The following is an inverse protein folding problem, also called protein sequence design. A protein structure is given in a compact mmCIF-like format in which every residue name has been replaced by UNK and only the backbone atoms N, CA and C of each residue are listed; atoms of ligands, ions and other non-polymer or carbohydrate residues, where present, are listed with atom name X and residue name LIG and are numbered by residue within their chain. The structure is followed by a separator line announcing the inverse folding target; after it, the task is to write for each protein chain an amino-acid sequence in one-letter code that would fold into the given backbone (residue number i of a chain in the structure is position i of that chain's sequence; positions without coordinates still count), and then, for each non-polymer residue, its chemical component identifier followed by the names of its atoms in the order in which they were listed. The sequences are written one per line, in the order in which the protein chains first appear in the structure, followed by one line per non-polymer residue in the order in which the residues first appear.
data_IF_823236152020
#
_entry.id   IF_823236152020
#
_cell.length_a   1.000
_cell.length_b   1.000
_cell.length_c   1.000
_cell.angle_alpha   90.00
_cell.angle_beta   90.00
_cell.angle_gamma   90.00
#
_symmetry.space_group_name_H-M   'P 1'
#
loop_
_entity.id
_entity.type
_entity.pdbx_description
1 polymer ?
#
# COMPACT_ATOMS: atom_id res chain seq x y z
N UNK A 1 10.52 -97.31 -30.36
CA UNK A 1 10.69 -96.30 -30.03
C UNK A 1 9.74 -95.18 -29.24
N UNK A 2 9.90 -94.45 -28.12
CA UNK A 2 10.87 -95.07 -27.25
C UNK A 2 9.62 -93.40 -26.37
N UNK A 3 9.49 -93.86 -25.25
CA UNK A 3 8.74 -93.23 -24.08
C UNK A 3 7.46 -92.15 -24.19
N UNK A 4 6.54 -92.51 -23.41
CA UNK A 4 6.11 -92.56 -22.25
C UNK A 4 6.00 -90.75 -21.60
N UNK A 5 4.66 -90.46 -21.23
CA UNK A 5 4.64 -90.01 -19.79
C UNK A 5 3.00 -89.27 -19.40
N UNK A 6 2.57 -90.09 -18.35
CA UNK A 6 1.00 -89.81 -17.86
C UNK A 6 1.52 -88.45 -16.92
N UNK A 7 0.45 -88.17 -16.80
CA UNK A 7 0.21 -86.85 -15.58
C UNK A 7 -1.40 -86.27 -15.45
N UNK A 8 -1.98 -86.68 -14.57
CA UNK A 8 -3.06 -86.76 -13.74
C UNK A 8 -3.77 -85.22 -14.22
N UNK A 9 -5.12 -85.69 -14.06
CA UNK A 9 -6.19 -84.81 -13.97
C UNK A 9 -6.64 -84.07 -12.67
N UNK A 10 -7.05 -82.55 -12.79
CA UNK A 10 -7.52 -81.97 -11.84
C UNK A 10 -9.05 -81.23 -12.29
N UNK A 11 -9.80 -81.79 -12.06
CA UNK A 11 -11.50 -80.94 -12.83
C UNK A 11 -11.86 -80.28 -10.87
N UNK A 12 -11.47 -78.71 -11.25
CA UNK A 12 -11.68 -77.69 -10.28
C UNK A 12 -13.30 -76.68 -10.23
N UNK A 13 -14.13 -77.47 -9.51
CA UNK A 13 -15.84 -75.97 -9.53
C UNK A 13 -15.14 -75.15 -9.18
N UNK A 14 -15.96 -74.32 -10.10
CA UNK A 14 -15.85 -72.86 -10.20
C UNK A 14 -17.35 -72.17 -9.18
N UNK A 15 -16.90 -71.73 -8.29
CA UNK A 15 -18.43 -71.46 -7.33
C UNK A 15 -18.19 -69.96 -7.13
N UNK A 16 -19.23 -68.99 -7.47
CA UNK A 16 -19.62 -67.60 -7.65
C UNK A 16 -19.38 -66.54 -6.14
N UNK A 17 -18.90 -65.30 -6.45
CA UNK A 17 -19.45 -64.36 -5.23
C UNK A 17 -19.05 -63.15 -5.82
N UNK A 18 -20.63 -62.69 -5.93
CA UNK A 18 -20.97 -61.11 -6.24
C UNK A 18 -20.90 -60.41 -5.04
N UNK A 19 -19.98 -59.68 -4.94
CA UNK A 19 -19.23 -58.51 -4.01
C UNK A 19 -20.33 -57.37 -4.40
N UNK A 20 -21.21 -57.02 -3.70
CA UNK A 20 -21.86 -55.52 -3.25
C UNK A 20 -21.29 -54.69 -3.52
N UNK A 21 -20.72 -53.42 -3.89
CA UNK A 21 -20.26 -51.96 -3.89
C UNK A 21 -20.91 -51.44 -3.22
N UNK A 22 -20.71 -51.24 -1.80
CA UNK A 22 -21.04 -49.96 -1.00
C UNK A 22 -20.72 -49.07 -1.47
N UNK A 23 -21.16 -47.85 -1.19
CA UNK A 23 -20.36 -47.00 -1.96
C UNK A 23 -19.76 -46.15 -0.55
N UNK A 24 -18.54 -45.82 -0.29
CA UNK A 24 -17.96 -45.14 0.87
C UNK A 24 -17.50 -43.79 -0.08
N UNK A 25 -18.58 -42.94 0.82
CA UNK A 25 -18.57 -41.34 0.34
C UNK A 25 -17.43 -40.93 1.17
N UNK A 26 -16.39 -40.82 0.32
CA UNK A 26 -14.95 -40.12 0.18
C UNK A 26 -14.98 -38.82 0.91
N UNK A 27 -15.02 -38.66 2.28
CA UNK A 27 -14.87 -37.59 3.24
C UNK A 27 -13.68 -37.08 2.41
N UNK A 28 -13.91 -36.56 1.79
CA UNK A 28 -12.55 -35.17 1.44
C UNK A 28 -12.86 -34.18 2.92
N UNK A 29 -12.14 -34.33 3.85
CA UNK A 29 -11.47 -33.09 4.58
C UNK A 29 -10.96 -32.12 3.72
N UNK A 30 -11.68 -31.20 3.48
CA UNK A 30 -10.53 -30.18 3.18
C UNK A 30 -9.81 -29.65 3.97
N UNK A 31 -8.30 -29.84 3.15
CA UNK A 31 -7.06 -29.17 3.94
C UNK A 31 -7.06 -27.53 4.48
N UNK A 32 -7.98 -27.42 4.83
CA UNK A 32 -7.67 -25.73 5.20
C UNK A 32 -7.30 -25.62 6.86
N UNK A 33 -6.99 -26.54 7.74
CA UNK A 33 -6.24 -26.61 8.72
C UNK A 33 -4.69 -26.36 9.03
N UNK A 34 -4.05 -26.48 7.58
CA UNK A 34 -2.44 -26.15 7.90
C UNK A 34 -1.90 -25.00 7.80
N UNK A 35 -2.35 -24.39 6.93
CA UNK A 35 -1.97 -22.62 6.64
C UNK A 35 -1.64 -22.39 7.94
N UNK A 36 0.41 -22.06 7.27
CA UNK A 36 0.93 -21.02 8.27
C UNK A 36 0.35 -19.65 8.30
N UNK A 37 0.12 -19.18 9.65
CA UNK A 37 -0.17 -17.43 9.97
C UNK A 37 0.75 -16.79 10.93
N UNK A 38 1.17 -16.18 10.71
CA UNK A 38 2.37 -15.29 11.07
C UNK A 38 1.73 -14.06 12.08
N UNK A 39 1.61 -13.39 13.38
CA UNK A 39 1.30 -13.29 13.74
C UNK A 39 2.27 -12.05 13.63
N UNK A 40 1.29 -10.13 14.18
CA UNK A 40 2.24 -9.29 14.16
C UNK A 40 3.12 -9.17 15.36
N UNK A 41 4.63 -9.04 14.84
CA UNK A 41 5.20 -8.42 15.93
C UNK A 41 5.49 -7.28 16.08
N UNK A 42 5.45 -6.92 17.30
CA UNK A 42 4.75 -4.98 17.51
C UNK A 42 6.22 -4.94 18.27
N UNK A 43 7.44 -5.28 18.16
CA UNK A 43 9.01 -5.23 18.74
C UNK A 43 9.26 -4.27 16.99
N UNK A 44 8.68 -5.05 16.16
CA UNK A 44 9.10 -4.53 14.62
C UNK A 44 8.87 -3.12 14.40
N UNK A 45 7.97 -2.46 14.85
CA UNK A 45 7.93 -0.97 15.28
C UNK A 45 8.93 -0.23 15.54
N UNK A 46 9.62 0.62 15.20
CA UNK A 46 10.71 2.03 15.54
C UNK A 46 9.91 2.91 16.61
N UNK A 47 10.41 2.37 18.27
CA UNK A 47 9.59 3.49 18.87
C UNK A 47 9.44 4.88 18.83
N UNK A 48 10.58 5.41 18.26
CA UNK A 48 11.18 7.04 17.81
C UNK A 48 9.57 6.92 17.24
N UNK A 49 9.01 6.73 16.39
CA UNK A 49 7.62 6.97 15.61
C UNK A 49 6.62 7.07 16.47
N UNK A 50 6.30 6.48 17.55
CA UNK A 50 5.10 5.95 18.74
C UNK A 50 4.82 7.48 19.58
N UNK A 51 3.95 7.69 19.89
CA UNK A 51 3.05 8.60 21.15
C UNK A 51 3.23 7.84 21.95
N UNK A 52 2.90 6.48 21.82
CA UNK A 52 2.60 5.38 23.09
C UNK A 52 3.08 4.28 22.93
N UNK A 53 3.76 3.74 24.20
CA UNK A 53 3.39 1.90 24.08
C UNK A 53 2.53 1.46 23.24
N UNK A 54 2.71 0.45 22.44
CA UNK A 54 1.99 0.04 21.60
C UNK A 54 1.11 -1.00 22.66
N UNK A 55 -0.32 -0.73 22.75
CA UNK A 55 -1.26 -1.97 23.38
C UNK A 55 -1.89 -2.75 22.94
N UNK A 56 -2.98 -3.76 23.33
CA UNK A 56 -3.57 -4.23 22.85
C UNK A 56 -5.56 -4.36 23.61
N UNK A 57 -5.84 -3.87 22.25
CA UNK A 57 -7.45 -3.76 22.21
C UNK A 57 -8.07 -4.50 22.06
N UNK A 58 -9.31 -5.24 22.64
CA UNK A 58 -10.22 -5.87 21.81
C UNK A 58 -11.31 -5.47 20.76
N UNK A 59 -11.25 -5.82 19.96
CA UNK A 59 -12.09 -4.70 18.29
C UNK A 59 -12.96 -5.93 17.41
N UNK A 60 -13.80 -5.09 17.35
CA UNK A 60 -14.81 -6.47 16.11
C UNK A 60 -14.14 -6.19 15.09
N UNK A 61 -13.80 -7.53 14.14
CA UNK A 61 -12.88 -7.19 12.46
C UNK A 61 -13.96 -7.17 11.61
N UNK A 62 -14.29 -6.62 9.93
CA UNK A 62 -15.03 -6.26 9.10
C UNK A 62 -15.54 -8.00 8.59
N UNK A 63 -15.90 -9.17 9.68
CA UNK A 63 -16.92 -10.14 9.51
C UNK A 63 -17.70 -10.29 10.86
N UNK A 64 -17.83 -9.25 11.58
CA UNK A 64 -18.62 -9.16 12.66
C UNK A 64 -17.83 -10.32 13.74
N UNK A 65 -17.04 -11.06 13.70
CA UNK A 65 -15.72 -11.69 14.85
C UNK A 65 -15.15 -10.73 15.28
N UNK A 66 -14.84 -10.71 16.85
CA UNK A 66 -14.00 -10.14 17.77
C UNK A 66 -12.47 -10.95 17.90
N UNK A 67 -11.37 -9.80 17.88
CA UNK A 67 -9.98 -10.35 17.96
C UNK A 67 -9.21 -9.40 19.06
N UNK A 68 -7.84 -9.50 19.38
CA UNK A 68 -6.84 -8.74 19.82
C UNK A 68 -6.32 -8.12 18.79
N UNK A 69 -6.47 -6.53 18.46
CA UNK A 69 -5.81 -5.90 18.20
C UNK A 69 -4.81 -5.07 18.49
N UNK A 70 -3.61 -4.93 17.86
CA UNK A 70 -2.83 -4.22 18.59
C UNK A 70 -3.30 -2.54 18.16
N UNK A 71 -3.60 -1.13 19.44
CA UNK A 71 -3.54 -0.05 19.32
C UNK A 71 -2.11 0.55 18.80
N UNK A 72 -1.87 1.26 17.81
CA UNK A 72 -0.62 1.33 17.51
C UNK A 72 -0.98 3.13 17.44
N UNK A 73 -0.53 3.96 18.54
CA UNK A 73 -0.58 5.61 18.24
C UNK A 73 0.76 6.12 17.80
N UNK A 74 0.90 7.12 16.20
CA UNK A 74 1.93 7.27 16.43
C UNK A 74 1.81 8.93 15.91
N UNK A 75 3.23 9.65 15.34
CA UNK A 75 2.87 11.05 15.20
C UNK A 75 3.20 11.25 13.80
N UNK A 76 3.22 10.35 12.44
CA UNK A 76 3.48 10.26 11.50
C UNK A 76 4.87 10.86 11.14
N UNK A 77 5.69 10.85 12.14
CA UNK A 77 7.02 11.11 12.37
C UNK A 77 8.29 10.76 11.74
N UNK A 78 8.94 10.12 10.88
CA UNK A 78 9.87 9.28 11.37
C UNK A 78 10.65 9.33 11.42
N UNK A 79 12.13 8.31 11.92
CA UNK A 79 12.71 8.52 12.90
C UNK A 79 14.29 8.04 12.18
N UNK A 80 14.05 7.29 10.91
CA UNK A 80 14.44 6.38 10.42
C UNK A 80 15.45 7.07 9.09
N UNK A 81 14.97 8.18 8.52
CA UNK A 81 15.30 9.19 7.41
C UNK A 81 14.63 10.64 7.88
N UNK A 82 15.74 11.73 7.31
CA UNK A 82 14.41 12.88 6.82
C UNK A 82 13.38 13.10 5.96
N UNK A 83 12.91 13.57 6.51
CA UNK A 83 11.29 13.85 5.54
C UNK A 83 12.25 15.03 4.38
N UNK A 84 11.95 14.63 3.36
CA UNK A 84 12.50 16.09 2.33
C UNK A 84 13.85 15.94 1.93
N UNK A 85 14.04 16.34 1.21
CA UNK A 85 13.78 17.37 0.48
C UNK A 85 12.43 17.16 -0.60
N UNK A 86 11.81 18.03 -1.30
CA UNK A 86 10.40 17.99 -2.04
C UNK A 86 11.00 19.03 -3.65
N UNK A 87 11.24 20.23 -2.87
CA UNK A 87 11.11 21.25 -4.43
C UNK A 87 12.60 21.79 -4.19
N UNK A 88 13.34 21.65 -5.34
CA UNK A 88 14.64 22.38 -5.33
C UNK A 88 14.29 24.03 -5.45
N UNK A 89 14.91 24.79 -5.24
CA UNK A 89 15.08 26.15 -5.49
C UNK A 89 15.97 26.71 -6.36
N UNK A 90 16.09 26.26 -7.05
CA UNK A 90 16.85 26.95 -9.04
C UNK A 90 16.86 25.34 -10.06
N UNK A 91 16.12 26.04 -10.94
CA UNK A 91 16.47 25.08 -12.04
C UNK A 91 17.85 24.86 -12.49
N UNK A 92 18.51 24.92 -11.61
CA UNK A 92 20.18 24.57 -11.89
C UNK A 92 20.74 23.92 -10.68
N UNK A 93 19.87 23.37 -9.70
CA UNK A 93 20.04 22.20 -8.73
C UNK A 93 19.74 20.81 -9.47
N UNK A 94 20.73 19.89 -8.89
CA UNK A 94 20.56 18.93 -8.93
C UNK A 94 19.49 18.00 -7.90
N UNK A 95 19.86 16.33 -8.40
CA UNK A 95 18.39 15.54 -7.92
C UNK A 95 18.71 15.40 -5.80
N UNK A 96 19.75 16.04 -5.72
CA UNK A 96 20.14 15.77 -3.94
C UNK A 96 18.85 17.16 -3.24
N UNK A 97 18.63 18.01 -4.11
CA UNK A 97 18.00 19.31 -3.80
C UNK A 97 16.11 19.08 -3.57
N UNK A 98 15.82 18.18 -4.53
CA UNK A 98 14.53 17.61 -4.79
C UNK A 98 14.41 16.62 -4.11
N UNK A 99 13.19 15.82 -4.25
CA UNK A 99 12.44 14.65 -4.18
C UNK A 99 12.40 13.72 -5.61
N UNK A 100 10.80 12.89 -5.87
CA UNK A 100 10.78 12.05 -6.64
C UNK A 100 9.31 12.74 -7.28
N UNK A 101 9.32 12.47 -8.37
CA UNK A 101 7.50 12.37 -9.18
C UNK A 101 7.21 11.00 -9.68
N UNK A 102 6.40 10.27 -9.70
CA UNK A 102 5.68 9.77 -10.15
C UNK A 102 4.82 9.61 -11.46
N UNK A 103 5.52 9.36 -12.42
CA UNK A 103 4.16 9.32 -13.75
C UNK A 103 4.55 7.87 -14.50
N UNK A 104 3.47 7.61 -14.97
CA UNK A 104 3.15 6.26 -16.18
C UNK A 104 4.16 5.16 -15.70
N UNK A 105 4.09 5.01 -14.19
CA UNK A 105 4.83 3.58 -13.68
C UNK A 105 6.25 3.75 -13.36
N UNK A 106 6.77 5.38 -13.66
CA UNK A 106 8.32 5.78 -13.80
C UNK A 106 8.49 6.58 -12.44
N UNK A 107 9.70 6.47 -11.88
CA UNK A 107 10.49 7.65 -11.05
C UNK A 107 11.05 8.76 -11.60
N UNK A 108 10.85 10.22 -11.55
CA UNK A 108 11.62 10.40 -11.58
C UNK A 108 12.18 11.47 -10.86
N UNK A 109 13.68 11.75 -10.64
CA UNK A 109 13.63 12.71 -10.11
C UNK A 109 13.95 14.19 -10.05
N UNK A 110 13.57 15.14 -9.42
CA UNK A 110 12.86 16.06 -9.26
C UNK A 110 13.83 17.46 -9.52
N UNK A 111 14.42 17.07 -9.86
CA UNK A 111 15.54 18.03 -9.69
C UNK A 111 15.57 19.41 -10.99
N UNK A 112 16.31 20.68 -11.04
CA UNK A 112 16.29 21.79 -11.39
C UNK A 112 15.67 21.36 -12.77
N UNK A 113 16.54 20.28 -14.09
CA UNK A 113 16.56 20.37 -14.86
C UNK A 113 15.04 19.29 -15.44
N UNK A 114 14.46 18.83 -14.26
CA UNK A 114 12.94 18.09 -14.36
C UNK A 114 12.20 19.33 -14.57
N UNK A 115 12.14 20.39 -13.43
CA UNK A 115 11.49 21.34 -13.18
C UNK A 115 11.56 22.49 -14.39
N UNK A 116 12.47 22.82 -14.72
CA UNK A 116 12.63 23.01 -16.56
C UNK A 116 11.66 23.01 -17.66
N UNK A 117 12.06 21.58 -17.50
CA UNK A 117 11.55 20.90 -18.54
C UNK A 117 9.99 20.39 -18.84
N UNK A 118 8.95 20.75 -17.66
CA UNK A 118 7.78 20.11 -17.45
C UNK A 118 7.23 20.26 -18.58
N UNK A 119 7.20 21.46 -18.92
CA UNK A 119 6.23 21.43 -20.15
C UNK A 119 6.32 21.18 -21.95
N UNK A 120 7.82 20.75 -21.63
CA UNK A 120 8.19 19.69 -23.03
C UNK A 120 7.95 18.33 -22.36
N UNK A 121 7.68 17.94 -21.37
CA UNK A 121 7.49 16.74 -20.56
C UNK A 121 5.67 16.00 -20.87
N UNK A 122 5.62 17.35 -20.45
CA UNK A 122 3.57 17.11 -20.39
C UNK A 122 3.21 17.84 -21.94
N UNK A 123 4.30 18.31 -22.83
CA UNK A 123 3.72 19.02 -24.28
C UNK A 123 2.62 20.08 -24.14
N UNK A 124 2.62 21.08 -23.23
CA UNK A 124 1.92 21.78 -22.46
C UNK A 124 2.83 23.12 -22.28
N UNK A 125 3.19 24.23 -22.90
CA UNK A 125 3.99 25.90 -22.93
C UNK A 125 3.63 26.45 -21.17
N UNK A 126 2.10 25.75 -21.15
CA UNK A 126 1.76 26.52 -19.41
C UNK A 126 2.23 25.90 -18.01
N UNK A 127 2.94 24.88 -18.23
CA UNK A 127 4.25 25.04 -17.26
C UNK A 127 5.54 25.42 -16.95
N UNK A 128 5.28 26.40 -16.22
CA UNK A 128 6.63 27.82 -16.30
C UNK A 128 6.72 27.85 -14.67
N UNK A 129 7.15 27.19 -13.59
CA UNK A 129 7.17 27.01 -12.57
C UNK A 129 8.67 27.24 -12.22
N UNK A 130 9.03 28.48 -12.30
CA UNK A 130 10.14 29.38 -12.80
C UNK A 130 10.48 30.53 -13.08
N UNK A 131 11.29 31.79 -12.85
CA UNK A 131 11.50 32.80 -13.04
C UNK A 131 12.52 32.91 -14.02
N UNK A 132 11.87 32.83 -14.97
CA UNK A 132 12.85 33.03 -16.07
C UNK A 132 14.19 33.49 -16.65
N UNK A 133 14.07 35.02 -15.81
CA UNK A 133 15.31 35.60 -15.81
C UNK A 133 16.23 35.20 -14.50
N UNK A 134 16.05 34.38 -13.27
CA UNK A 134 16.92 34.08 -12.11
C UNK A 134 17.21 32.89 -12.25
N UNK A 135 15.90 31.68 -12.92
CA UNK A 135 16.24 30.42 -12.68
C UNK A 135 15.21 29.69 -11.13
N UNK A 136 14.61 30.83 -10.49
CA UNK A 136 14.21 30.56 -9.03
C UNK A 136 12.68 29.64 -9.24
N UNK A 137 12.76 28.67 -8.85
CA UNK A 137 11.74 27.89 -8.50
C UNK A 137 10.37 28.47 -7.70
N UNK A 138 9.73 28.44 -7.99
CA UNK A 138 8.40 29.27 -7.72
C UNK A 138 7.71 27.89 -6.57
N UNK A 139 8.15 27.97 -5.40
CA UNK A 139 7.19 26.91 -4.20
C UNK A 139 6.66 27.64 -3.28
N UNK A 140 5.82 26.95 -2.79
CA UNK A 140 5.02 26.98 -1.45
C UNK A 140 6.00 27.47 -0.03
N UNK A 141 5.55 28.81 0.75
CA UNK A 141 7.01 29.16 1.42
C UNK A 141 6.60 29.29 2.95
N UNK A 142 4.81 28.89 3.04
CA UNK A 142 4.21 28.90 4.28
C UNK A 142 3.06 27.69 4.67
N UNK A 143 2.90 28.23 5.56
CA UNK A 143 1.54 26.35 5.76
C UNK A 143 0.46 26.86 5.40
N UNK A 144 -0.14 28.30 5.10
CA UNK A 144 -1.13 28.28 4.33
C UNK A 144 -1.08 28.60 2.88
N UNK A 145 0.38 28.53 2.20
CA UNK A 145 0.72 28.61 0.72
C UNK A 145 0.29 26.36 0.43
N UNK A 146 0.96 26.05 1.17
CA UNK A 146 1.27 24.58 0.89
C UNK A 146 -0.38 24.11 1.64
N UNK A 147 -1.19 25.13 2.08
CA UNK A 147 -2.66 24.55 2.37
C UNK A 147 -3.30 24.75 1.20
N UNK A 148 -3.04 25.77 0.65
CA UNK A 148 -3.80 26.16 -0.43
C UNK A 148 -3.76 25.72 -2.22
N UNK A 149 -2.33 25.46 -2.08
CA UNK A 149 -1.40 24.50 -3.38
C UNK A 149 -1.97 23.59 -3.33
N UNK A 150 -2.08 22.67 -2.20
CA UNK A 150 -2.16 20.91 -2.28
C UNK A 150 -4.04 20.99 -2.26
N UNK A 151 -4.88 21.84 -2.47
CA UNK A 151 -6.30 21.49 -2.16
C UNK A 151 -6.79 21.10 -3.39
N UNK A 152 -8.12 20.12 -3.75
CA UNK A 152 -8.55 19.62 -5.10
C UNK A 152 -9.10 20.70 -5.94
N UNK A 153 -9.13 22.47 -5.09
CA UNK A 153 -9.36 23.11 -5.44
C UNK A 153 -8.33 24.43 -6.10
N UNK A 154 -7.44 24.11 -6.41
CA UNK A 154 -6.60 25.33 -6.58
C UNK A 154 -6.82 26.69 -6.66
N UNK A 155 -6.19 27.41 -6.54
CA UNK A 155 -6.82 28.86 -6.64
C UNK A 155 -5.47 29.63 -8.04
N UNK A 156 -6.20 30.23 -8.96
CA UNK A 156 -5.14 29.77 -10.26
C UNK A 156 -3.86 30.83 -9.48
N UNK A 157 -3.84 32.01 -8.37
CA UNK A 157 -2.94 32.22 -7.76
C UNK A 157 -1.92 31.35 -7.65
N UNK A 158 -1.97 30.33 -7.47
CA UNK A 158 -1.22 28.55 -6.93
C UNK A 158 -0.54 27.71 -8.03
N UNK A 159 -1.10 28.31 -9.69
CA UNK A 159 -0.54 27.82 -10.21
C UNK A 159 0.76 27.54 -10.98
N UNK A 160 1.11 26.75 -11.04
CA UNK A 160 3.21 26.56 -11.57
C UNK A 160 3.40 26.73 -10.16
N UNK A 161 2.87 26.03 -9.07
CA UNK A 161 4.12 25.97 -8.18
C UNK A 161 4.02 24.12 -7.37
N UNK A 162 5.89 24.64 -6.85
CA UNK A 162 5.75 23.58 -6.55
C UNK A 162 5.29 23.75 -5.24
N UNK A 163 4.89 22.09 -4.73
CA UNK A 163 4.27 22.51 -3.39
C UNK A 163 4.99 21.59 -2.34
N UNK A 164 4.79 22.42 -1.52
CA UNK A 164 5.77 22.30 -0.35
C UNK A 164 5.73 22.16 1.02
N UNK A 165 5.11 21.12 1.98
CA UNK A 165 5.03 21.49 3.12
C UNK A 165 5.82 21.47 3.97
N UNK A 166 6.50 21.69 4.98
CA UNK A 166 7.47 21.49 6.01
C UNK A 166 6.80 20.58 7.31
N UNK A 167 7.49 19.66 7.97
CA UNK A 167 7.77 19.23 8.84
C UNK A 167 6.64 19.76 9.93
N UNK A 168 7.49 21.05 10.36
CA UNK A 168 7.00 21.77 11.39
C UNK A 168 5.78 22.38 11.12
N UNK A 169 4.61 21.78 10.09
CA UNK A 169 3.50 22.24 9.98
C UNK A 169 2.70 21.05 11.03
N UNK A 170 3.41 20.06 11.13
CA UNK A 170 2.26 18.86 11.03
C UNK A 170 2.92 17.90 12.71
N UNK A 171 4.06 18.85 13.15
CA UNK A 171 4.59 18.08 14.32
C UNK A 171 3.38 17.74 15.27
N UNK A 172 1.93 18.54 15.66
CA UNK A 172 1.22 17.67 16.53
C UNK A 172 0.21 16.76 16.24
N UNK A 173 0.44 16.33 15.07
CA UNK A 173 -0.62 15.17 14.28
C UNK A 173 -0.43 14.02 14.59
N UNK A 174 -0.79 13.21 14.81
CA UNK A 174 -1.18 12.08 15.92
C UNK A 174 -2.36 11.12 14.97
N UNK A 175 -1.76 9.58 15.05
CA UNK A 175 -2.79 9.02 14.30
C UNK A 175 -3.45 7.67 15.14
N UNK A 176 -4.17 7.13 15.15
CA UNK A 176 -4.34 5.55 15.68
C UNK A 176 -4.95 4.59 15.16
N UNK A 177 -3.62 4.08 14.72
CA UNK A 177 -4.31 2.45 13.86
C UNK A 177 -4.54 1.43 14.56
N UNK A 178 -5.36 0.66 14.06
CA UNK A 178 -5.54 -0.81 14.85
C UNK A 178 -5.35 -2.27 13.86
N UNK A 179 -4.76 -2.95 14.33
CA UNK A 179 -3.96 -4.20 13.29
C UNK A 179 -4.63 -5.49 14.85
N UNK A 180 -5.02 -6.35 13.82
CA UNK A 180 -5.20 -7.67 14.17
C UNK A 180 -3.81 -8.04 14.79
N UNK A 181 -3.93 -8.66 15.83
CA UNK A 181 -2.47 -9.48 16.17
C UNK A 181 -1.99 -10.72 15.67
N UNK A 182 -2.91 -11.17 14.99
CA UNK A 182 -3.07 -12.36 14.67
C UNK A 182 -4.11 -12.87 13.38
N UNK A 183 -3.29 -12.15 12.08
CA UNK A 183 -4.73 -12.19 11.19
C UNK A 183 -5.42 -13.50 10.81
N UNK A 184 -6.15 -12.73 10.05
CA UNK A 184 -7.39 -14.11 9.91
C UNK A 184 -8.25 -14.11 8.99
N UNK A 185 -7.60 -14.96 7.94
CA UNK A 185 -8.24 -14.83 6.22
C UNK A 185 -9.75 -14.41 6.28
N UNK A 186 -10.30 -14.06 5.08
CA UNK A 186 -11.32 -13.50 4.74
C UNK A 186 -11.63 -14.31 3.66
N UNK A 187 -13.26 -14.40 4.28
CA UNK A 187 -13.74 -15.20 2.75
C UNK A 187 -14.10 -14.63 1.59
N UNK A 188 -13.58 -13.31 1.36
CA UNK A 188 -13.33 -12.92 0.33
C UNK A 188 -12.54 -11.46 0.45
N UNK A 189 -11.84 -11.47 -0.79
CA UNK A 189 -10.72 -10.17 -0.89
C UNK A 189 -11.40 -9.05 -0.37
N UNK A 190 -10.98 -8.05 0.02
CA UNK A 190 -11.80 -6.79 -0.04
C UNK A 190 -10.80 -5.82 -0.92
N UNK A 191 -11.08 -5.21 -2.38
CA UNK A 191 -10.68 -4.90 -3.41
C UNK A 191 -10.44 -3.49 -2.74
N UNK A 192 -9.31 -2.96 -2.80
CA UNK A 192 -9.39 -0.51 -2.67
C UNK A 192 -10.18 -0.25 -4.03
N UNK A 193 -10.58 0.11 -3.94
CA UNK A 193 -10.93 0.91 -5.16
C UNK A 193 -9.58 1.57 -6.06
N UNK A 194 -9.92 1.28 -7.18
CA UNK A 194 -9.10 1.57 -8.59
C UNK A 194 -8.95 2.97 -8.50
N UNK A 195 -9.13 4.18 -8.24
CA UNK A 195 -9.18 5.61 -8.69
C UNK A 195 -9.02 6.38 -7.72
N UNK A 196 -8.21 7.24 -7.84
CA UNK A 196 -7.68 8.61 -6.87
C UNK A 196 -9.07 8.37 -6.18
N UNK A 197 -8.89 8.34 -4.72
CA UNK A 197 -10.06 8.76 -3.57
C UNK A 197 -9.78 10.02 -3.54
N UNK A 198 -9.74 10.78 -4.06
CA UNK A 198 -9.42 12.40 -4.31
C UNK A 198 -10.80 13.12 -3.61
N UNK A 199 -10.89 12.84 -2.11
CA UNK A 199 -11.80 13.25 -1.19
C UNK A 199 -11.93 13.06 0.08
N UNK A 200 -11.96 14.11 1.40
CA UNK A 200 -12.24 13.87 2.84
C UNK A 200 -13.42 13.71 2.48
N UNK A 201 -14.08 12.61 3.82
CA UNK A 201 -15.69 11.90 4.38
C UNK A 201 -16.57 13.52 4.15
N UNK A 202 -17.48 13.38 3.48
CA UNK A 202 -18.13 14.41 3.44
C UNK A 202 -18.76 14.75 4.46
N UNK A 203 -18.18 15.73 4.79
CA UNK A 203 -18.54 16.83 6.19
C UNK A 203 -17.26 17.91 6.80
N UNK A 204 -16.66 17.89 6.19
CA UNK A 204 -15.38 18.52 6.64
C UNK A 204 -14.86 20.01 6.11
N UNK A 205 -15.58 20.65 5.04
CA UNK A 205 -15.62 21.94 4.48
C UNK A 205 -16.69 22.91 4.99
N UNK A 206 -16.36 24.08 5.15
CA UNK A 206 -17.53 25.12 6.09
C UNK A 206 -18.35 25.19 4.44
N UNK A 207 -19.55 25.24 5.06
CA UNK A 207 -20.96 25.47 4.10
C UNK A 207 -21.14 26.60 3.47
N UNK A 208 -20.39 26.33 2.35
CA UNK A 208 -21.02 27.62 1.22
C UNK A 208 -21.59 27.85 0.50
N UNK A 209 -23.09 26.96 0.53
CA UNK A 209 -23.98 26.99 -0.22
C UNK A 209 -24.21 26.80 -1.42
N UNK A 210 -23.31 25.26 -2.03
CA UNK A 210 -23.63 25.03 -2.99
C UNK A 210 -23.35 23.55 -3.21
N UNK A 211 -25.12 23.16 -3.22
CA UNK A 211 -25.33 22.19 -3.46
C UNK A 211 -24.14 21.02 -4.43
N UNK A 212 -23.34 19.87 -3.44
CA UNK A 212 -22.45 19.27 -4.16
C UNK A 212 -22.73 18.37 -5.08
N UNK A 213 -22.98 18.04 -6.50
CA UNK A 213 -23.68 17.39 -7.54
C UNK A 213 -23.48 16.01 -7.04
N UNK A 214 -24.66 15.25 -6.59
CA UNK A 214 -23.91 13.70 -6.40
C UNK A 214 -23.31 12.80 -6.83
N UNK A 215 -23.27 11.74 -6.59
CA UNK A 215 -21.90 10.67 -7.28
C UNK A 215 -22.99 10.16 -8.12
N UNK A 216 -22.67 10.01 -9.92
CA UNK A 216 -23.84 9.52 -10.57
C UNK A 216 -24.60 7.99 -10.08
N UNK A 217 -25.89 8.47 -10.38
CA UNK A 217 -26.79 7.19 -10.41
C UNK A 217 -26.53 5.76 -10.85
N UNK A 218 -25.67 4.86 -10.25
CA UNK A 218 -25.69 3.57 -10.83
C UNK A 218 -24.32 2.95 -10.31
N UNK A 219 -23.17 3.60 -9.30
CA UNK A 219 -22.35 2.92 -8.61
C UNK A 219 -22.81 2.34 -7.49
N UNK A 220 -22.46 1.03 -6.85
CA UNK A 220 -22.16 0.81 -5.52
C UNK A 220 -22.30 1.47 -4.45
N UNK A 221 -22.96 1.87 -4.10
CA UNK A 221 -23.61 3.00 -3.12
C UNK A 221 -23.34 1.94 -1.92
N UNK A 222 -22.54 1.48 -1.67
CA UNK A 222 -21.88 0.76 0.16
C UNK A 222 -21.34 1.56 0.85
N UNK A 223 -21.77 1.96 2.20
CA UNK A 223 -20.88 2.84 2.82
C UNK A 223 -19.19 1.70 3.24
N UNK A 224 -18.29 1.54 2.49
CA UNK A 224 -17.28 0.46 2.55
C UNK A 224 -16.84 0.81 3.41
N UNK A 225 -16.39 0.38 4.68
CA UNK A 225 -15.73 0.35 5.80
C UNK A 225 -14.85 -0.51 5.51
N UNK A 226 -14.08 -1.09 4.36
CA UNK A 226 -12.71 -1.03 3.66
C UNK A 226 -11.79 0.10 4.08
N UNK A 227 -10.70 0.20 4.90
CA UNK A 227 -9.34 1.01 5.17
C UNK A 227 -9.42 1.25 3.97
N UNK A 228 -9.38 2.98 3.56
CA UNK A 228 -8.39 3.86 2.65
C UNK A 228 -6.92 3.37 2.13
N UNK A 229 -6.36 3.71 3.73
CA UNK A 229 -4.90 3.19 4.15
C UNK A 229 -5.11 1.76 3.62
N UNK A 230 -3.44 1.52 3.26
CA UNK A 230 -2.89 0.16 3.27
C UNK A 230 -2.46 -0.61 4.35
N UNK A 231 -1.76 0.21 4.85
CA UNK A 231 -0.97 -0.61 6.13
C UNK A 231 -0.54 0.32 6.81
N UNK A 232 0.64 0.24 7.70
CA UNK A 232 1.54 0.69 8.36
C UNK A 232 3.11 0.06 8.32
N UNK A 233 4.08 1.44 7.96
CA UNK A 233 5.11 0.91 7.77
C UNK A 233 6.12 1.01 9.31
N UNK A 234 7.20 -0.03 9.39
CA UNK A 234 8.07 -0.02 10.99
C UNK A 234 8.20 1.19 11.53
N UNK A 235 8.37 2.30 10.76
CA UNK A 235 8.56 3.72 11.58
C UNK A 235 7.68 4.35 11.66
N UNK A 236 5.96 3.79 11.73
CA UNK A 236 4.70 4.53 12.22
C UNK A 236 3.97 5.54 10.78
N UNK A 237 5.05 5.30 10.03
CA UNK A 237 4.23 6.24 8.33
C UNK A 237 2.92 5.24 8.09
N UNK A 238 2.48 5.96 7.19
CA UNK A 238 0.87 5.07 6.71
C UNK A 238 1.55 5.07 5.15
N UNK A 239 1.07 3.95 4.93
CA UNK A 239 1.46 3.21 3.31
C UNK A 239 -0.57 4.04 3.07
N UNK A 240 -0.58 5.27 2.25
CA UNK A 240 -1.56 5.48 1.83
C UNK A 240 -2.15 5.10 0.86
N UNK A 241 -3.28 5.53 0.35
CA UNK A 241 -3.69 5.40 -0.94
C UNK A 241 -3.10 6.34 -2.03
N UNK A 242 -3.06 5.89 -3.65
CA UNK A 242 -2.50 6.47 -4.65
C UNK A 242 -2.56 7.90 -4.75
N UNK A 243 -1.79 8.78 -4.57
CA UNK A 243 -1.65 10.45 -4.57
C UNK A 243 -2.60 10.39 -5.81
N UNK A 244 -3.38 11.35 -5.89
CA UNK A 244 -4.39 12.03 -7.07
C UNK A 244 -3.50 13.12 -7.91
N UNK A 245 -2.47 11.87 -8.67
CA UNK A 245 -1.58 12.81 -9.84
C UNK A 245 -2.45 13.38 -10.43
N UNK A 246 -3.06 13.14 -11.26
CA UNK A 246 -4.18 13.68 -12.08
C UNK A 246 -5.23 15.31 -11.70
N UNK A 247 -5.55 14.90 -10.44
CA UNK A 247 -5.79 16.01 -9.60
C UNK A 247 -5.03 17.52 -10.12
N UNK A 248 -3.63 16.89 -9.33
CA UNK A 248 -2.61 17.88 -9.41
C UNK A 248 -2.05 18.22 -10.55
N UNK A 249 -1.87 17.79 -11.13
CA UNK A 249 -1.61 17.83 -12.91
C UNK A 249 -2.47 19.32 -13.42
N UNK A 250 -4.13 18.47 -13.41
CA UNK A 250 -5.02 19.68 -13.89
C UNK A 250 -4.80 20.98 -13.17
N UNK A 251 -4.63 21.15 -12.09
CA UNK A 251 -4.38 22.30 -11.39
C UNK A 251 -3.10 23.48 -11.83
N UNK A 252 -2.45 22.49 -12.30
CA UNK A 252 -0.76 22.89 -12.62
C UNK A 252 0.04 23.39 -11.77
N UNK A 253 0.09 22.72 -10.48
CA UNK A 253 0.93 22.17 -9.67
C UNK A 253 1.51 20.94 -10.18
N UNK A 254 3.08 20.61 -9.20
CA UNK A 254 3.78 19.86 -8.87
C UNK A 254 3.57 19.27 -7.11
N UNK A 255 3.51 18.40 -7.09
CA UNK A 255 3.71 18.05 -5.11
C UNK A 255 4.46 16.86 -5.38
N UNK A 256 5.51 16.76 -5.24
CA UNK A 256 6.45 15.73 -5.59
C UNK A 256 6.61 14.92 -4.37
N UNK A 257 7.12 13.67 -4.02
CA UNK A 257 7.40 12.92 -2.83
C UNK A 257 8.90 13.17 -3.05
N UNK A 258 8.99 13.01 -1.58
CA UNK A 258 10.50 12.83 -0.91
C UNK A 258 10.86 11.56 -1.83
N UNK A 259 12.33 11.48 -1.24
CA UNK A 259 13.57 10.51 -1.94
C UNK A 259 12.96 9.17 -0.52
N UNK A 260 12.28 8.73 -0.14
CA UNK A 260 11.37 7.68 1.00
C UNK A 260 9.95 7.76 0.59
N UNK A 261 9.69 8.12 -0.82
CA UNK A 261 8.49 7.99 -1.22
C UNK A 261 7.33 8.70 -0.54
N UNK A 262 7.54 9.49 0.27
CA UNK A 262 6.36 10.53 0.55
C UNK A 262 6.06 11.73 1.07
N UNK A 263 4.91 12.13 0.94
CA UNK A 263 4.98 13.84 1.29
C UNK A 263 4.40 14.34 3.05
N UNK A 264 4.08 15.49 2.47
CA UNK A 264 3.15 16.08 4.13
C UNK A 264 1.61 16.28 3.29
N UNK A 265 0.82 16.48 4.42
CA UNK A 265 -0.64 16.64 4.03
C UNK A 265 -0.86 17.20 5.32
N UNK A 266 -1.46 18.61 5.62
CA UNK A 266 -1.73 19.10 6.89
C UNK A 266 -3.05 18.71 7.94
N UNK A 267 -3.60 17.42 6.88
CA UNK A 267 -4.63 17.07 7.87
C UNK A 267 -3.98 15.60 8.32
N UNK A 268 -3.55 14.90 7.20
CA UNK A 268 -3.03 13.41 7.06
C UNK A 268 -1.45 13.58 8.02
N UNK A 269 -0.47 14.27 7.47
CA UNK A 269 0.92 14.35 8.21
C UNK A 269 1.49 14.00 7.27
N UNK A 270 3.03 13.27 7.64
CA UNK A 270 3.83 12.86 6.45
C UNK A 270 3.39 11.49 5.92
N UNK A 271 2.99 11.31 4.95
CA UNK A 271 2.44 9.68 4.68
C UNK A 271 3.08 8.99 3.51
N UNK A 272 3.59 7.99 2.72
CA UNK A 272 4.07 7.07 2.15
C UNK A 272 2.99 6.76 1.06
N UNK A 273 3.52 7.23 -0.91
CA UNK A 273 2.83 6.97 -1.88
C UNK A 273 3.54 5.39 -2.20
N UNK A 274 5.04 5.46 -2.31
CA UNK A 274 5.64 4.76 -2.80
C UNK A 274 6.75 4.14 -1.74
N UNK A 275 7.09 2.50 -1.91
CA UNK A 275 8.29 2.14 -1.15
C UNK A 275 9.47 2.41 -1.73
N UNK A 276 10.92 3.26 -1.92
CA UNK A 276 11.45 3.37 -2.47
C UNK A 276 12.89 2.48 -2.08
N UNK A 277 12.73 1.87 -0.61
CA UNK A 277 13.75 0.84 -0.42
C UNK A 277 14.46 1.96 0.95
N UNK A 278 14.31 3.25 1.25
CA UNK A 278 14.70 4.29 2.71
C UNK A 278 13.55 3.65 3.77
N UNK A 279 12.95 3.46 3.97
CA UNK A 279 12.10 2.90 5.54
C UNK A 279 12.69 1.95 6.10
N UNK A 280 13.11 1.87 7.34
CA UNK A 280 13.06 0.62 8.13
C UNK A 280 12.46 -0.34 7.24
N UNK A 281 13.76 -1.53 7.07
CA UNK A 281 12.91 -3.04 6.87
C UNK A 281 13.71 -4.26 7.91
N UNK A 282 12.82 -5.28 7.46
CA UNK A 282 13.66 -6.63 7.80
C UNK A 282 14.01 -7.69 6.92
N UNK A 283 15.17 -7.94 6.50
CA UNK A 283 15.84 -8.31 5.96
C UNK A 283 15.41 -10.09 6.09
N UNK A 284 15.22 -11.00 5.09
CA UNK A 284 15.11 -12.29 5.13
C UNK A 284 15.84 -12.96 4.32
N UNK A 285 16.50 -14.08 5.33
CA UNK A 285 17.46 -15.24 5.00
C UNK A 285 17.57 -15.88 3.92
N UNK A 286 16.78 -16.49 3.10
CA UNK A 286 16.60 -16.78 1.77
C UNK A 286 16.20 -16.48 0.49
N UNK A 287 17.08 -15.36 0.55
CA UNK A 287 16.90 -14.14 -0.69
C UNK A 287 15.31 -13.23 -1.29
N UNK A 288 14.49 -14.02 -0.04
CA UNK A 288 13.16 -13.28 -0.29
C UNK A 288 13.46 -11.63 0.21
N UNK A 289 11.92 -10.86 -0.60
CA UNK A 289 12.42 -9.57 -0.44
C UNK A 289 12.54 -8.94 1.09
N UNK A 290 12.67 -7.57 1.70
CA UNK A 290 12.38 -7.70 3.07
C UNK A 290 11.25 -6.98 3.46
N UNK A 291 10.75 -7.44 4.69
CA UNK A 291 9.30 -6.81 5.27
C UNK A 291 9.88 -5.70 5.89
N UNK A 292 8.35 -4.80 5.34
CA UNK A 292 8.54 -3.53 5.43
C UNK A 292 7.54 -2.37 6.37
N UNK A 293 6.70 -3.38 6.45
CA UNK A 293 5.71 -3.48 7.50
C UNK A 293 4.33 -4.42 7.59
N UNK A 294 2.96 -3.74 8.25
CA UNK A 294 1.69 -4.66 7.97
C UNK A 294 0.79 -4.19 7.30
N UNK A 295 -0.16 -5.06 6.97
CA UNK A 295 -1.08 -4.43 6.32
C UNK A 295 -2.36 -3.80 7.20
N UNK A 296 -3.50 -3.49 7.62
CA UNK A 296 -4.78 -3.10 8.51
C UNK A 296 -5.29 -4.80 8.63
N UNK A 297 -5.09 -5.72 7.91
CA UNK A 297 -5.60 -6.97 8.46
C UNK A 297 -4.37 -7.69 8.86
N UNK A 298 -3.25 -7.05 8.98
CA UNK A 298 -2.24 -7.72 10.08
C UNK A 298 -1.20 -8.60 9.33
N UNK A 299 -1.36 -9.01 7.96
CA UNK A 299 -0.55 -9.87 7.05
C UNK A 299 0.52 -8.75 6.44
N UNK A 300 2.19 -9.11 6.45
CA UNK A 300 3.23 -8.55 6.61
C UNK A 300 3.23 -7.63 5.16
N UNK A 301 3.70 -7.06 4.89
CA UNK A 301 3.97 -6.44 3.81
C UNK A 301 5.47 -6.01 3.81
N UNK A 302 6.12 -6.89 2.51
CA UNK A 302 7.23 -6.81 2.03
C UNK A 302 7.73 -5.89 0.44
N UNK A 303 9.08 -5.71 0.09
CA UNK A 303 9.58 -5.24 -0.80
C UNK A 303 8.66 -6.06 -2.06
N UNK A 304 9.45 -5.13 -3.37
CA UNK A 304 8.18 -5.26 -4.34
C UNK A 304 9.03 -6.70 -5.42
N UNK A 305 10.57 -6.43 -5.14
CA UNK A 305 11.69 -7.62 -5.31
C UNK A 305 12.43 -8.22 -4.77
N UNK A 306 12.85 -9.68 -5.21
CA UNK A 306 13.65 -10.34 -3.95
C UNK A 306 15.09 -9.26 -4.21
N UNK A 307 15.99 -9.96 -3.13
CA UNK A 307 17.02 -9.50 -2.53
C UNK A 307 18.34 -9.74 -4.17
N UNK A 308 17.80 -10.32 -4.85
CA UNK A 308 18.70 -10.45 -6.46
C UNK A 308 17.96 -9.60 -7.15
N UNK A 309 16.62 -8.71 -6.89
CA UNK A 309 16.01 -7.47 -8.13
C UNK A 309 14.73 -8.17 -8.77
N UNK A 310 14.62 -9.30 -8.56
CA UNK A 310 13.53 -10.12 -9.44
C UNK A 310 12.37 -9.76 -8.49
N UNK A 311 10.85 -9.62 -10.03
CA UNK A 311 9.77 -9.46 -9.20
C UNK A 311 9.17 -11.04 -8.93
N UNK A 312 8.01 -11.00 -8.43
CA UNK A 312 7.29 -12.09 -7.75
C UNK A 312 6.43 -11.88 -8.99
N UNK A 313 6.08 -13.37 -9.63
CA UNK A 313 5.19 -13.69 -10.61
C UNK A 313 4.11 -14.16 -10.48
N UNK A 314 4.23 -14.93 -9.00
CA UNK A 314 2.63 -15.72 -8.87
C UNK A 314 1.56 -14.97 -7.90
N UNK A 315 1.85 -13.70 -7.48
CA UNK A 315 0.90 -12.58 -6.88
C UNK A 315 -0.10 -12.86 -7.29
N UNK A 316 -1.00 -12.62 -5.96
CA UNK A 316 -2.93 -12.62 -6.46
C UNK A 316 -3.08 -11.78 -7.10
N UNK A 317 -4.83 -11.49 -6.95
CA UNK A 317 -5.07 -10.03 -7.24
C UNK A 317 -5.22 -8.62 -5.76
N UNK A 318 -4.65 -9.21 -4.54
CA UNK A 318 -3.94 -8.23 -3.63
C UNK A 318 -2.97 -8.24 -3.79
N UNK A 319 -1.72 -8.57 -4.42
CA UNK A 319 -0.75 -8.76 -5.04
C UNK A 319 0.09 -8.93 -3.34
N UNK A 320 -0.29 -10.51 -3.08
CA UNK A 320 0.33 -11.08 -2.56
C UNK A 320 -0.01 -12.92 -2.70
N UNK A 321 0.74 -13.53 -2.27
CA UNK A 321 0.74 -14.91 -1.99
C UNK A 321 0.82 -16.09 -0.93
N UNK A 322 1.54 -16.80 -0.95
CA UNK A 322 1.45 -17.83 0.30
C UNK A 322 2.74 -18.62 0.31
N UNK A 323 3.39 -18.99 1.62
CA UNK A 323 4.33 -19.74 1.64
C UNK A 323 4.31 -20.65 2.82
N UNK A 324 5.59 -21.53 2.97
CA UNK A 324 5.08 -22.23 4.76
C UNK A 324 5.76 -21.64 5.50
N UNK A 325 6.82 -20.68 5.49
CA UNK A 325 7.55 -19.79 6.03
C UNK A 325 6.92 -18.99 6.89
N UNK A 326 6.34 -17.68 5.94
CA UNK A 326 5.54 -16.36 6.07
C UNK A 326 4.11 -16.54 6.06
N UNK A 327 3.30 -17.66 5.10
CA UNK A 327 2.28 -17.77 5.56
C UNK A 327 1.59 -16.79 4.09
N UNK A 328 0.21 -16.67 4.26
CA UNK A 328 -0.08 -15.43 3.21
C UNK A 328 0.94 -13.93 3.45
N UNK A 329 1.00 -13.30 2.61
CA UNK A 329 1.73 -12.04 3.15
C UNK A 329 2.14 -11.07 1.49
N UNK A 330 1.92 -10.04 1.85
CA UNK A 330 1.93 -8.65 0.06
C UNK A 330 3.20 -8.25 -0.31
N UNK A 331 3.21 -8.05 -1.24
CA UNK A 331 4.56 -7.32 -2.03
C UNK A 331 4.05 -6.14 -2.74
N UNK A 332 4.62 -5.14 -2.15
CA UNK A 332 4.29 -3.47 -2.67
C UNK A 332 4.53 -3.82 -4.47
N UNK A 333 3.97 -2.25 -4.37
CA UNK A 333 4.28 -2.13 -5.97
C UNK A 333 5.58 -1.61 -6.95
N UNK A 334 5.54 -1.53 -7.49
CA UNK A 334 6.59 -0.35 -7.94
C UNK A 334 6.61 0.90 -7.70
N UNK A 335 7.23 1.28 -7.38
CA UNK A 335 7.47 3.02 -6.61
C UNK A 335 6.41 3.87 -7.60
N UNK A 336 6.88 3.80 -9.30
CA UNK A 336 6.67 4.70 -9.86
C UNK A 336 5.47 4.37 -10.59
N UNK A 337 4.67 3.61 -9.74
CA UNK A 337 3.00 2.92 -10.28
C UNK A 337 2.11 3.56 -9.20
N UNK A 338 2.74 4.08 -8.23
CA UNK A 338 1.90 5.34 -6.96
C UNK A 338 0.73 4.27 -6.22
N UNK A 339 1.65 3.29 -6.01
CA UNK A 339 0.62 1.77 -4.68
C UNK A 339 1.44 0.99 -4.49
N UNK A 340 0.96 0.25 -3.21
CA UNK A 340 1.66 -0.50 -2.38
C UNK A 340 0.86 -1.63 -2.88
N UNK A 341 -0.43 -2.61 -2.51
CA UNK A 341 -1.28 -3.80 -2.34
C UNK A 341 -2.74 -2.86 -3.09
N UNK A 342 -2.82 -4.37 -3.76
CA UNK A 342 -4.61 -3.76 -4.78
C UNK A 342 -5.65 -4.31 -3.70
N UNK A 343 -5.75 -4.92 -2.63
CA UNK A 343 -6.34 -4.86 -1.54
C UNK A 343 -6.08 -5.83 0.02
N UNK A 344 -7.18 -6.18 0.61
CA UNK A 344 -6.72 -6.94 1.69
C UNK A 344 -7.59 -7.94 1.61
N UNK A 345 -6.79 -9.27 2.22
CA UNK A 345 -6.78 -10.95 2.31
C UNK A 345 -7.14 -11.35 3.72
N UNK A 346 -6.94 -10.91 4.35
CA UNK A 346 -7.81 -11.09 6.14
C UNK A 346 -8.53 -10.06 6.41
N UNK A 347 -9.32 -10.30 7.54
CA UNK A 347 -10.31 -9.57 8.35
C UNK A 347 -9.35 -8.55 8.89
N UNK A 348 -10.44 -7.23 8.60
CA UNK A 348 -9.27 -5.57 9.53
C UNK A 348 -10.19 -5.41 10.31
N UNK A 349 -9.72 -4.53 11.50
CA UNK A 349 -10.36 -4.32 12.28
C UNK A 349 -11.46 -2.69 11.62
N UNK A 350 -12.24 -2.70 13.15
CA UNK A 350 -13.16 -1.88 13.02
C UNK A 350 -13.23 -0.77 14.00
#
# INVERSE_FOLDING_TARGET
MLNIQFKSIVVGLLLISFTACKNAKSNTKTDADNEVTISVKKENFLSGGLVEPISIVSRELSDGSTADCYKIVVTSTPTDHEMGPWCPDNIADDASAGGIWLEDGKVYDVDGEFVKNLGTFYDDETWMMYNSETGKITKTSTKEECNDAANPNVGEEYQNFCVECLPSYVADISHTYYIPVTPKKAKNPYPFSNGPAGGPPPGGGPDDGHERPGPPPGGPGGNSTTPSDRGLAFNGVVFNAPAPTDNILAAYTLAPFDDAGGHINLHEGYHYHAATGVSKKIEQQDNHSAMIGYAFDGYGIFENADSDGNEYTDLDDSRGHYDETRGYHYHVDKAGNNNFIDGLRGEYAL
#
